data_IF_055630769067
#
_entry.id   IF_055630769067
#
_cell.length_a   1.000
_cell.length_b   1.000
_cell.length_c   1.000
_cell.angle_alpha   90.00
_cell.angle_beta   90.00
_cell.angle_gamma   90.00
#
_symmetry.space_group_name_H-M   'P 1'
#
loop_
_entity.id
_entity.type
_entity.pdbx_description
1 polymer ?
#
# COMPACT_ATOMS: atom_id res chain seq x y z
N UNK A 1 8.38 -10.96 -4.77
CA UNK A 1 8.12 -9.54 -3.92
C UNK A 1 6.51 -9.80 -3.63
N UNK A 2 6.32 -10.35 -2.22
CA UNK A 2 4.80 -10.24 -2.12
C UNK A 2 4.03 -9.11 -2.52
N UNK A 3 2.50 -9.07 -2.53
CA UNK A 3 2.09 -8.14 -3.10
C UNK A 3 0.55 -8.05 -2.73
N UNK A 4 -0.08 -7.03 -2.62
CA UNK A 4 -1.13 -6.56 -1.98
C UNK A 4 -1.92 -5.68 -2.55
N UNK A 5 -2.67 -6.63 -3.69
CA UNK A 5 -3.84 -5.74 -4.94
C UNK A 5 -5.00 -5.00 -4.00
N UNK A 6 -5.17 -4.14 -4.28
CA UNK A 6 -6.37 -3.34 -3.40
C UNK A 6 -7.41 -3.10 -4.26
N UNK A 7 -7.45 -3.31 -5.42
CA UNK A 7 -8.72 -3.58 -6.47
C UNK A 7 -9.68 -3.79 -6.23
N UNK A 8 -11.05 -3.29 -6.23
CA UNK A 8 -12.49 -3.79 -5.21
C UNK A 8 -12.74 -4.03 -4.30
N UNK A 9 -11.19 -3.14 -3.12
CA UNK A 9 -11.38 -3.03 -1.72
C UNK A 9 -11.93 -1.49 -1.50
N UNK A 10 -13.00 -1.34 -0.61
CA UNK A 10 -13.57 -0.07 -0.23
C UNK A 10 -12.56 0.57 0.57
N UNK A 11 -13.35 2.01 0.27
CA UNK A 11 -12.34 2.87 1.02
C UNK A 11 -12.11 2.31 2.43
N UNK A 12 -13.17 2.43 2.95
CA UNK A 12 -13.80 1.72 4.51
C UNK A 12 -12.97 0.70 4.63
N UNK A 13 -12.66 -0.06 4.32
CA UNK A 13 -11.97 -1.45 4.42
C UNK A 13 -10.54 -1.48 4.31
N UNK A 14 -10.35 -0.58 3.56
CA UNK A 14 -8.37 -0.38 3.17
C UNK A 14 -7.36 -0.32 4.20
N UNK A 15 -8.03 0.57 5.32
CA UNK A 15 -7.03 0.88 6.64
C UNK A 15 -6.80 -0.73 7.08
N UNK A 16 -7.94 -1.42 7.64
CA UNK A 16 -7.95 -2.69 8.27
C UNK A 16 -6.94 -3.99 6.86
N UNK A 17 -6.94 -3.92 5.87
CA UNK A 17 -6.79 -4.48 4.83
C UNK A 17 -4.88 -4.34 4.64
N UNK A 18 -4.96 -3.00 4.98
CA UNK A 18 -3.23 -2.41 4.49
C UNK A 18 -2.64 -3.07 5.80
N UNK A 19 -3.28 -2.59 6.87
CA UNK A 19 -2.63 -2.54 8.16
C UNK A 19 -2.39 -4.32 8.55
N UNK A 20 -3.37 -4.75 8.52
CA UNK A 20 -3.13 -6.41 8.54
C UNK A 20 -1.68 -7.24 7.08
N UNK A 21 -1.83 -6.33 6.28
CA UNK A 21 -0.82 -6.85 5.46
C UNK A 21 0.72 -6.58 5.63
N UNK A 22 0.27 -5.30 6.12
CA UNK A 22 1.91 -4.94 6.72
C UNK A 22 2.68 -5.67 8.04
N UNK A 23 1.33 -5.97 8.57
CA UNK A 23 1.89 -6.90 9.71
C UNK A 23 2.28 -7.86 10.08
N UNK A 24 1.76 -8.24 8.86
CA UNK A 24 1.42 -10.06 8.99
C UNK A 24 2.79 -10.51 7.68
N UNK A 25 3.41 -9.54 6.89
CA UNK A 25 4.19 -9.76 6.15
C UNK A 25 5.55 -8.85 6.08
N UNK A 26 7.00 -9.63 5.83
CA UNK A 26 8.06 -9.04 5.60
C UNK A 26 8.04 -8.02 4.44
N UNK A 27 9.05 -6.81 4.73
CA UNK A 27 9.49 -6.28 3.38
C UNK A 27 10.58 -6.70 2.81
N UNK A 28 10.83 -6.41 1.38
CA UNK A 28 10.43 -5.72 0.78
C UNK A 28 8.64 -6.24 0.55
N UNK A 29 7.67 -5.08 0.13
CA UNK A 29 6.43 -5.84 -0.82
C UNK A 29 6.11 -4.44 -1.52
N UNK A 30 4.53 -5.12 -1.98
CA UNK A 30 4.19 -3.80 -2.94
C UNK A 30 2.76 -3.56 -2.60
N UNK A 31 2.35 -2.59 -2.68
CA UNK A 31 0.75 -2.40 -2.49
C UNK A 31 0.23 -1.65 -4.38
N UNK A 32 -0.76 -2.63 -4.60
CA UNK A 32 -1.19 -1.87 -6.02
C UNK A 32 -2.20 -1.38 -5.25
N UNK A 33 -2.45 -0.14 -5.65
CA UNK A 33 -3.74 1.01 -5.62
C UNK A 33 -4.62 1.19 -6.50
N UNK A 34 -3.60 1.04 -7.87
CA UNK A 34 -4.38 1.70 -8.76
C UNK A 34 -4.61 3.46 -8.87
N UNK A 35 -4.82 4.02 -9.99
CA UNK A 35 -4.54 4.87 -10.04
C UNK A 35 -5.40 5.96 -9.29
N UNK A 36 -6.39 5.76 -8.55
CA UNK A 36 -7.26 6.31 -7.47
C UNK A 36 -6.34 7.35 -6.45
N UNK A 37 -6.28 8.70 -6.72
CA UNK A 37 -5.86 9.46 -5.63
C UNK A 37 -6.05 9.00 -4.49
N UNK A 38 -7.36 8.85 -3.98
CA UNK A 38 -7.97 8.71 -2.78
C UNK A 38 -7.51 7.63 -1.96
N UNK A 39 -6.92 6.28 -3.07
CA UNK A 39 -6.26 5.35 -2.37
C UNK A 39 -5.50 5.11 -2.05
N UNK A 40 -4.53 5.90 -3.23
CA UNK A 40 -2.91 5.96 -2.76
C UNK A 40 -2.38 7.23 -1.86
N UNK A 41 -3.39 7.95 -1.27
CA UNK A 41 -3.13 8.90 -0.29
C UNK A 41 -3.35 7.89 1.17
N UNK A 42 -5.03 7.38 1.31
CA UNK A 42 -5.27 6.66 2.50
C UNK A 42 -3.95 5.73 2.42
N UNK A 43 -3.44 4.98 1.18
CA UNK A 43 -2.39 3.92 1.61
C UNK A 43 -0.91 4.51 2.60
N UNK A 44 -0.67 5.50 1.44
CA UNK A 44 0.69 6.03 2.13
C UNK A 44 0.34 6.67 3.57
N UNK A 45 -0.46 7.08 3.41
CA UNK A 45 -1.16 7.85 5.35
C UNK A 45 -0.88 6.60 6.20
N UNK A 46 -1.14 5.02 5.95
CA UNK A 46 -1.39 4.29 6.98
C UNK A 46 0.35 3.63 6.98
N UNK A 47 1.13 3.79 5.85
CA UNK A 47 2.37 3.49 6.15
C UNK A 47 3.18 4.36 7.03
N UNK A 48 3.20 5.57 6.57
CA UNK A 48 4.05 6.71 6.97
C UNK A 48 2.94 6.98 8.82
N UNK A 49 2.18 5.85 9.21
CA UNK A 49 1.80 5.76 10.26
C UNK A 49 1.95 4.86 11.01
N UNK A 50 2.65 4.06 10.39
CA UNK A 50 3.26 2.52 10.88
C UNK A 50 4.76 2.79 10.63
N UNK A 51 5.29 4.00 9.88
CA UNK A 51 6.57 4.77 10.24
C UNK A 51 7.84 3.46 8.87
N UNK A 52 6.74 3.14 8.03
CA UNK A 52 7.36 2.55 6.48
C UNK A 52 8.25 3.19 5.78
N UNK A 53 8.93 2.99 5.24
CA UNK A 53 9.65 3.44 4.01
C UNK A 53 8.72 3.17 2.79
N UNK A 54 8.39 4.13 1.67
CA UNK A 54 7.85 3.65 0.49
C UNK A 54 8.17 4.88 -0.53
N UNK A 55 8.26 4.10 -1.89
CA UNK A 55 7.74 5.26 -2.85
C UNK A 55 7.18 4.80 -3.92
N UNK A 56 7.01 5.56 -4.21
CA UNK A 56 5.83 5.23 -5.84
C UNK A 56 6.47 4.28 -6.69
N UNK A 57 6.22 3.12 -7.68
CA UNK A 57 7.03 2.66 -8.67
C UNK A 57 7.31 3.53 -10.24
N UNK A 58 8.64 3.36 -10.31
CA UNK A 58 8.81 4.42 -11.14
C UNK A 58 8.28 4.35 -12.43
N UNK A 59 8.06 2.43 -12.32
CA UNK A 59 7.13 2.44 -13.84
C UNK A 59 5.66 1.92 -14.02
N UNK A 60 5.45 2.36 -12.87
CA UNK A 60 3.76 2.35 -12.44
C UNK A 60 3.41 2.79 -11.32
N UNK A 61 2.33 4.25 -11.81
CA UNK A 61 1.99 4.77 -10.73
C UNK A 61 0.94 4.73 -9.88
N UNK A 62 0.31 3.45 -10.10
CA UNK A 62 -0.40 2.61 -9.30
C UNK A 62 -0.05 2.06 -8.63
N UNK A 63 1.73 1.83 -8.12
CA UNK A 63 2.01 0.78 -7.21
C UNK A 63 2.73 1.53 -6.38
N UNK A 64 2.80 0.72 -5.10
CA UNK A 64 3.92 1.61 -4.32
C UNK A 64 4.57 0.61 -3.43
N UNK A 65 6.14 0.78 -3.80
CA UNK A 65 6.90 0.08 -3.12
C UNK A 65 7.01 0.09 -1.71
N UNK A 66 7.22 -1.03 -0.62
CA UNK A 66 7.98 -0.68 0.67
C UNK A 66 8.85 -1.57 0.97
N UNK A 67 9.95 -0.27 1.27
CA UNK A 67 11.50 -1.57 1.27
C UNK A 67 11.56 -1.58 2.75
N UNK A 68 11.08 -1.18 3.95
CA UNK A 68 11.56 -0.78 5.23
C UNK A 68 10.23 -0.54 6.10
#
# INVERSE_FOLDING_TARGET
MKELDLHGISHYDVKDVVENFILMNDTPFRIITGYSERMRNLTKNILDKHKFKHHTSAHNAGEIIITN
#
